data_IF_279841323284
#
_entry.id   IF_279841323284
#
_cell.length_a   1.000
_cell.length_b   1.000
_cell.length_c   1.000
_cell.angle_alpha   90.00
_cell.angle_beta   90.00
_cell.angle_gamma   90.00
#
_symmetry.space_group_name_H-M   'P 1'
#
loop_
_entity.id
_entity.type
_entity.pdbx_description
1 polymer ?
#
# COMPACT_ATOMS: atom_id res chain seq x y z
N UNK A 1 5.66 -26.40 -3.86
CA UNK A 1 4.23 -26.59 -3.20
C UNK A 1 3.97 -24.93 -3.14
N UNK A 2 2.91 -24.34 -2.98
CA UNK A 2 2.55 -22.99 -3.24
C UNK A 2 2.99 -22.06 -2.18
N UNK A 3 3.44 -20.88 -2.06
CA UNK A 3 3.62 -20.22 -1.15
C UNK A 3 2.82 -19.41 -0.69
N UNK A 4 2.67 -18.82 0.40
CA UNK A 4 1.88 -18.42 1.04
C UNK A 4 2.21 -17.21 2.08
N UNK A 5 1.66 -16.28 2.03
CA UNK A 5 2.74 -15.13 2.31
C UNK A 5 1.53 -14.03 3.70
N UNK A 6 1.92 -13.43 4.53
CA UNK A 6 1.44 -12.35 5.55
C UNK A 6 1.66 -11.28 4.69
N UNK A 7 0.84 -10.41 4.58
CA UNK A 7 0.21 -9.39 4.38
C UNK A 7 1.03 -8.62 5.54
N UNK A 8 1.07 -8.40 6.73
CA UNK A 8 0.54 -7.81 8.14
C UNK A 8 2.74 -7.93 8.12
N UNK A 9 3.17 -9.46 8.32
CA UNK A 9 4.63 -10.02 8.59
C UNK A 9 5.17 -9.95 7.89
N UNK A 10 4.59 -10.16 6.17
CA UNK A 10 5.95 -11.00 5.03
C UNK A 10 6.52 -12.27 5.70
N UNK A 11 5.72 -12.91 6.26
CA UNK A 11 6.37 -14.40 6.57
C UNK A 11 6.00 -14.85 5.70
N UNK A 12 6.52 -16.05 5.15
CA UNK A 12 6.28 -17.04 3.92
C UNK A 12 6.29 -18.55 4.52
N UNK A 13 5.53 -19.40 4.05
CA UNK A 13 5.25 -20.74 4.29
C UNK A 13 4.90 -21.50 3.13
N UNK A 14 5.44 -22.52 3.14
CA UNK A 14 4.69 -23.43 2.16
C UNK A 14 3.55 -23.87 3.10
N UNK A 15 2.53 -24.08 2.21
CA UNK A 15 1.49 -24.95 2.33
C UNK A 15 0.60 -25.94 1.51
N UNK A 16 -0.08 -27.11 1.75
CA UNK A 16 -0.68 -28.15 0.68
C UNK A 16 -1.99 -27.71 0.48
N UNK A 17 -2.92 -26.73 1.80
CA UNK A 17 -3.84 -25.89 1.40
C UNK A 17 -4.62 -25.49 0.12
N UNK A 18 -5.35 -25.69 0.35
CA UNK A 18 -6.73 -25.63 -1.47
C UNK A 18 -7.04 -24.32 -1.37
N UNK A 19 -6.98 -24.41 0.12
CA UNK A 19 -7.45 -22.68 0.31
C UNK A 19 -6.78 -20.92 -0.04
N UNK A 20 -7.45 -20.13 -0.42
CA UNK A 20 -6.63 -18.75 -1.22
C UNK A 20 -6.26 -18.61 -0.08
N UNK A 21 -6.13 -18.51 1.55
CA UNK A 21 -5.91 -18.02 2.79
C UNK A 21 -5.81 -18.88 3.56
N UNK A 22 -4.91 -18.82 4.87
CA UNK A 22 -4.51 -19.71 5.89
C UNK A 22 -4.36 -18.76 7.14
N UNK A 23 -4.30 -18.88 8.75
CA UNK A 23 -3.68 -17.94 9.60
C UNK A 23 -2.40 -17.73 9.52
N UNK A 24 -1.78 -16.97 9.74
CA UNK A 24 -0.14 -16.69 10.22
C UNK A 24 0.67 -17.09 11.45
N UNK A 25 0.97 -17.90 12.25
CA UNK A 25 1.56 -18.58 12.98
C UNK A 25 2.45 -17.15 14.10
N UNK A 26 3.17 -16.46 12.83
CA UNK A 26 3.94 -15.08 13.49
C UNK A 26 3.00 -14.10 14.04
N UNK A 27 2.58 -13.73 13.50
CA UNK A 27 1.60 -12.47 13.73
C UNK A 27 -0.04 -12.74 13.98
N UNK A 28 -0.55 -13.72 13.80
CA UNK A 28 -1.95 -13.64 13.90
C UNK A 28 -2.79 -13.51 12.90
N UNK A 29 -1.98 -12.34 11.68
CA UNK A 29 -2.77 -11.72 10.92
C UNK A 29 -3.18 -12.84 9.46
N UNK A 30 -3.58 -12.98 8.51
CA UNK A 30 -4.04 -13.70 6.90
C UNK A 30 -2.41 -13.50 6.33
N UNK A 31 -2.36 -14.95 5.87
CA UNK A 31 -1.47 -15.26 5.04
C UNK A 31 -2.43 -15.46 3.72
N UNK A 32 -1.95 -14.75 2.07
CA UNK A 32 -2.47 -14.96 1.38
C UNK A 32 -1.74 -15.76 0.49
N UNK A 33 -2.76 -17.15 -0.60
CA UNK A 33 -1.40 -17.37 -1.34
C UNK A 33 -0.92 -16.62 -2.78
N UNK A 34 0.71 -16.84 -2.44
CA UNK A 34 1.01 -15.65 -3.11
C UNK A 34 1.88 -16.25 -4.71
N UNK A 35 2.49 -17.36 -4.57
CA UNK A 35 3.24 -18.31 -5.72
C UNK A 35 2.97 -19.60 -5.97
N UNK A 36 2.04 -19.89 -6.94
CA UNK A 36 1.91 -21.39 -7.19
C UNK A 36 2.98 -22.34 -7.58
N UNK A 37 4.16 -21.73 -7.66
CA UNK A 37 5.63 -22.92 -8.00
C UNK A 37 6.54 -22.00 -7.42
N UNK A 38 7.28 -21.72 -6.27
CA UNK A 38 8.63 -21.53 -5.73
C UNK A 38 9.42 -23.30 -5.44
N UNK A 39 10.74 -22.77 -5.76
CA UNK A 39 11.55 -23.83 -5.46
C UNK A 39 12.24 -23.78 -3.88
N UNK A 40 12.12 -22.58 -3.74
CA UNK A 40 12.83 -21.94 -2.49
C UNK A 40 12.07 -20.52 -2.02
N UNK A 41 12.63 -19.71 -0.65
CA UNK A 41 11.95 -18.68 0.03
C UNK A 41 12.86 -17.60 -0.55
N UNK A 42 13.83 -17.73 -1.40
CA UNK A 42 14.96 -16.90 -1.62
C UNK A 42 14.49 -16.26 -2.94
N UNK A 43 13.99 -17.31 -3.90
CA UNK A 43 13.45 -17.39 -5.42
C UNK A 43 12.06 -16.30 -4.56
N UNK A 44 11.15 -17.18 -4.21
CA UNK A 44 9.73 -16.33 -3.35
C UNK A 44 9.84 -14.36 -3.52
N UNK A 45 11.07 -14.67 -2.53
CA UNK A 45 11.28 -13.17 -2.40
C UNK A 45 11.87 -12.36 -3.59
N UNK A 46 12.30 -12.80 -4.41
CA UNK A 46 13.29 -11.90 -5.96
C UNK A 46 11.99 -12.06 -6.68
N UNK A 47 10.89 -12.14 -6.76
CA UNK A 47 9.65 -12.39 -7.67
C UNK A 47 8.86 -11.44 -7.22
N UNK A 48 8.75 -10.47 -8.41
CA UNK A 48 7.24 -9.49 -8.07
C UNK A 48 5.81 -10.03 -7.40
N UNK A 49 5.80 -8.67 -6.55
CA UNK A 49 4.24 -9.09 -5.63
C UNK A 49 3.26 -8.81 -6.02
N UNK A 50 2.44 -9.23 -6.50
CA UNK A 50 1.16 -8.71 -6.76
C UNK A 50 0.20 -8.59 -5.51
N UNK A 51 -0.31 -6.93 -5.62
CA UNK A 51 -0.98 -6.20 -4.04
C UNK A 51 -2.15 -7.35 -4.12
N UNK A 52 -2.78 -7.85 -2.95
CA UNK A 52 -3.54 -8.26 -2.18
C UNK A 52 -4.35 -8.00 -1.22
N UNK A 53 -5.72 -8.46 -0.95
CA UNK A 53 -6.10 -7.96 0.63
C UNK A 53 -5.29 -7.93 1.92
N UNK A 54 -5.26 -6.84 2.49
CA UNK A 54 -4.25 -6.11 3.68
C UNK A 54 -3.04 -5.67 3.20
N UNK A 55 -2.31 -5.32 2.16
CA UNK A 55 -1.06 -4.93 1.73
C UNK A 55 -1.28 -3.34 2.16
N UNK A 56 -0.13 -3.25 2.38
CA UNK A 56 0.30 -1.87 2.51
C UNK A 56 1.74 -1.90 1.64
N UNK A 57 1.93 -0.49 0.30
CA UNK A 57 3.07 -0.50 -0.39
C UNK A 57 3.63 0.79 -0.55
N UNK A 58 4.71 0.95 -0.26
CA UNK A 58 5.34 2.28 -0.47
C UNK A 58 5.83 2.11 -2.31
N UNK A 59 5.31 3.21 -2.54
CA UNK A 59 6.03 3.63 -4.50
C UNK A 59 6.46 5.07 -4.03
N UNK A 60 8.06 4.75 -4.02
CA UNK A 60 8.92 5.79 -4.02
C UNK A 60 9.12 6.55 -5.71
N UNK A 61 9.17 7.76 -6.14
CA UNK A 61 9.51 8.50 -6.99
C UNK A 61 10.01 9.43 -7.28
N UNK A 62 10.89 9.56 -8.68
CA UNK A 62 11.48 10.79 -8.68
C UNK A 62 10.85 11.64 -10.02
N UNK A 63 9.94 10.78 -11.12
CA UNK A 63 8.98 11.82 -11.95
C UNK A 63 7.51 11.06 -11.71
N UNK A 64 6.48 11.52 -11.52
CA UNK A 64 5.20 11.26 -11.54
C UNK A 64 4.59 10.50 -12.55
N UNK A 65 5.31 10.61 -14.18
CA UNK A 65 5.14 9.62 -14.78
C UNK A 65 5.61 8.33 -14.58
N UNK A 66 6.58 7.94 -13.81
CA UNK A 66 6.85 6.23 -13.51
C UNK A 66 6.01 5.58 -12.71
N UNK A 67 5.59 6.49 -11.84
CA UNK A 67 4.36 5.57 -10.52
C UNK A 67 3.00 5.40 -11.40
N UNK A 68 3.10 6.47 -12.19
CA UNK A 68 1.60 6.56 -12.67
C UNK A 68 1.00 5.31 -13.59
N UNK A 69 1.84 4.63 -14.34
CA UNK A 69 1.77 2.90 -14.46
C UNK A 69 1.35 2.29 -13.58
N UNK A 70 1.88 2.04 -12.74
CA UNK A 70 1.36 1.39 -11.25
C UNK A 70 0.10 1.88 -10.75
N UNK A 71 -0.23 3.38 -10.39
CA UNK A 71 -1.37 3.54 -10.09
C UNK A 71 -2.12 3.40 -10.73
N UNK A 72 -2.34 3.44 -12.59
CA UNK A 72 -3.02 2.83 -13.20
C UNK A 72 -3.69 1.39 -12.95
N UNK A 73 -2.87 0.43 -12.99
CA UNK A 73 -2.81 -0.94 -13.10
C UNK A 73 -4.00 -1.01 -11.62
N UNK A 74 -3.21 -0.20 -10.70
CA UNK A 74 -4.22 -0.74 -9.10
C UNK A 74 -5.38 0.00 -9.35
N UNK A 75 -5.79 0.56 -9.74
CA UNK A 75 -6.91 1.38 -10.02
C UNK A 75 -7.81 0.50 -10.45
N UNK A 76 -7.31 0.15 -12.08
CA UNK A 76 -7.93 -0.82 -12.87
C UNK A 76 -8.49 -2.22 -12.33
N UNK A 77 -7.49 -3.08 -11.70
CA UNK A 77 -7.57 -3.94 -10.51
C UNK A 77 -8.22 -3.65 -9.63
N UNK A 78 -8.48 -2.66 -9.10
CA UNK A 78 -9.44 -2.81 -7.66
C UNK A 78 -11.06 -2.68 -8.40
N UNK A 79 -11.10 -2.12 -9.58
CA UNK A 79 -12.20 -1.63 -9.65
C UNK A 79 -12.97 -2.70 -10.80
N UNK A 80 -12.35 -3.75 -11.54
CA UNK A 80 -12.27 -4.71 -12.16
C UNK A 80 -12.58 -5.86 -11.35
N UNK A 81 -12.25 -6.00 -9.75
CA UNK A 81 -12.73 -6.80 -8.50
C UNK A 81 -13.88 -6.22 -8.03
N UNK A 82 -14.22 -5.30 -8.55
CA UNK A 82 -15.47 -4.35 -7.70
C UNK A 82 -14.99 -4.10 -6.69
N UNK A 83 -14.35 -3.44 -6.45
CA UNK A 83 -13.58 -2.47 -4.78
C UNK A 83 -14.05 -1.33 -5.16
N UNK A 84 -14.46 -0.19 -4.10
CA UNK A 84 -14.09 0.97 -4.37
C UNK A 84 -12.37 1.29 -3.88
N UNK A 85 -12.93 2.54 -4.92
CA UNK A 85 -11.21 2.93 -4.77
C UNK A 85 -11.51 4.47 -4.59
N UNK A 86 -10.50 4.79 -3.51
CA UNK A 86 -10.84 6.20 -3.52
C UNK A 86 -9.02 6.38 -3.86
N UNK A 87 -9.11 7.93 -4.04
CA UNK A 87 -7.18 8.05 -4.70
C UNK A 87 -7.10 9.76 -4.28
N UNK A 88 -5.96 10.12 -3.18
CA UNK A 88 -5.61 11.51 -3.11
C UNK A 88 -4.34 11.12 -3.25
N UNK A 89 -3.92 11.35 -4.57
CA UNK A 89 -2.40 11.16 -5.33
C UNK A 89 -2.21 13.09 -4.94
N UNK A 90 -0.72 13.63 -5.21
CA UNK A 90 -0.88 14.74 -5.97
C UNK A 90 -1.42 14.64 -7.34
N UNK A 91 -1.05 16.55 -7.34
CA UNK A 91 -1.60 17.08 -8.35
C UNK A 91 -0.96 16.34 -9.71
N UNK A 92 0.20 16.57 -9.74
CA UNK A 92 1.13 15.85 -10.79
C UNK A 92 0.86 14.77 -11.03
N UNK A 93 0.74 13.98 -10.27
CA UNK A 93 0.85 12.15 -10.31
C UNK A 93 -0.60 11.94 -10.70
N UNK A 94 -2.01 12.77 -9.81
CA UNK A 94 -2.99 12.20 -10.65
C UNK A 94 -2.85 13.30 -12.20
N UNK A 95 -2.32 13.49 -12.65
CA UNK A 95 -2.37 14.60 -13.76
C UNK A 95 -1.53 13.89 -14.81
N UNK A 96 -0.83 12.52 -14.27
CA UNK A 96 -0.14 11.79 -14.97
C UNK A 96 -0.98 10.10 -15.06
N UNK A 97 -1.95 9.94 -13.84
CA UNK A 97 -2.76 9.25 -14.24
C UNK A 97 -3.74 9.20 -15.21
N UNK A 98 -4.59 10.17 -14.96
CA UNK A 98 -5.46 10.74 -15.84
C UNK A 98 -5.94 9.78 -17.13
N UNK A 99 -4.95 9.90 -17.99
CA UNK A 99 -4.84 10.04 -19.58
C UNK A 99 -4.71 8.12 -18.95
N UNK A 100 -3.86 7.72 -18.52
CA UNK A 100 -3.97 6.16 -18.60
C UNK A 100 -5.37 5.39 -17.72
N UNK A 101 -6.39 5.87 -17.50
CA UNK A 101 -7.30 5.18 -17.46
C UNK A 101 -8.35 4.72 -18.67
N UNK A 102 -9.01 4.14 -18.54
CA UNK A 102 -10.32 4.13 -19.41
C UNK A 102 -11.23 5.11 -18.87
N UNK A 103 -12.03 6.19 -19.42
CA UNK A 103 -13.16 6.66 -19.19
C UNK A 103 -14.33 6.36 -18.14
N UNK A 104 -14.76 5.06 -18.15
CA UNK A 104 -15.28 4.40 -16.74
C UNK A 104 -14.53 4.22 -15.71
N UNK A 105 -13.65 3.96 -16.02
CA UNK A 105 -12.37 4.06 -14.77
C UNK A 105 -12.29 5.24 -13.76
N UNK A 106 -11.86 6.37 -14.42
CA UNK A 106 -11.50 7.94 -14.25
C UNK A 106 -13.04 7.77 -13.75
N UNK A 107 -14.44 7.94 -14.26
CA UNK A 107 -15.27 8.24 -13.32
C UNK A 107 -16.17 7.43 -12.17
N UNK A 108 -15.28 6.09 -12.00
CA UNK A 108 -15.32 5.31 -10.63
C UNK A 108 -14.73 5.64 -9.87
N UNK A 109 -13.21 6.16 -10.16
CA UNK A 109 -12.77 6.72 -8.69
C UNK A 109 -13.13 7.66 -7.82
N UNK A 110 -13.12 7.70 -6.80
CA UNK A 110 -12.80 8.70 -5.86
C UNK A 110 -11.64 9.89 -5.57
N UNK A 111 -11.72 10.89 -6.31
CA UNK A 111 -10.37 11.49 -6.23
C UNK A 111 -10.41 12.56 -4.94
N UNK A 112 -9.97 12.91 -4.26
CA UNK A 112 -10.07 13.50 -3.00
C UNK A 112 -8.53 14.16 -3.37
N UNK A 113 -8.83 15.82 -2.84
CA UNK A 113 -7.02 16.61 -2.88
C UNK A 113 -6.57 15.98 -1.58
N UNK A 114 -5.07 16.08 -2.21
CA UNK A 114 -3.95 15.32 -1.25
C UNK A 114 -4.08 16.26 -0.11
N UNK A 115 -3.97 17.68 -0.42
CA UNK A 115 -3.45 18.74 0.56
C UNK A 115 -4.94 19.00 1.79
N UNK A 116 -6.02 18.07 1.65
CA UNK A 116 -6.91 18.10 2.10
C UNK A 116 -7.09 17.04 3.44
N UNK A 117 -6.22 15.89 3.21
CA UNK A 117 -5.31 15.10 3.90
C UNK A 117 -4.01 15.45 5.07
N UNK A 118 -3.37 15.75 4.17
CA UNK A 118 -1.90 16.01 4.64
C UNK A 118 -2.10 17.64 4.54
N UNK A 119 -1.94 18.22 5.94
CA UNK A 119 -2.38 19.73 6.29
C UNK A 119 -1.98 20.18 7.62
N UNK A 120 -1.32 21.16 7.92
CA UNK A 120 -1.29 20.76 9.44
C UNK A 120 -2.50 21.27 10.35
N UNK A 121 -2.46 19.98 11.38
CA UNK A 121 -3.01 19.70 12.07
C UNK A 121 -3.55 18.52 11.60
N UNK A 122 -3.03 17.45 10.99
CA UNK A 122 -3.06 16.18 10.99
C UNK A 122 -2.89 15.69 11.83
N UNK A 123 -4.00 14.17 12.15
CA UNK A 123 -4.40 13.71 12.88
C UNK A 123 -4.04 12.13 12.46
N UNK A 124 -2.83 11.77 12.54
CA UNK A 124 -2.48 10.18 12.35
C UNK A 124 -3.63 9.21 12.61
N UNK A 125 -3.96 9.34 13.34
CA UNK A 125 -4.82 8.34 14.62
C UNK A 125 -6.45 8.14 13.84
N UNK A 126 -6.95 9.81 13.47
CA UNK A 126 -8.08 9.96 13.16
C UNK A 126 -8.03 9.90 11.63
N UNK A 127 -6.78 10.00 10.96
CA UNK A 127 -6.87 9.35 9.21
C UNK A 127 -7.10 7.80 9.08
N UNK A 128 -6.31 7.46 10.16
CA UNK A 128 -6.52 6.16 9.59
C UNK A 128 -7.73 5.24 10.83
N UNK A 129 -8.40 5.67 11.40
CA UNK A 129 -9.77 5.19 11.97
C UNK A 129 -10.65 5.52 11.03
N UNK A 130 -10.96 6.96 10.39
CA UNK A 130 -11.61 7.16 9.27
C UNK A 130 -11.68 6.05 7.97
N UNK A 131 -10.59 5.64 7.31
CA UNK A 131 -10.44 4.89 6.70
C UNK A 131 -11.11 3.38 6.76
N UNK A 132 -10.73 2.89 8.52
CA UNK A 132 -11.28 1.95 9.00
C UNK A 132 -12.78 1.91 9.20
N UNK A 133 -13.19 2.91 8.89
CA UNK A 133 -14.66 3.17 9.57
C UNK A 133 -15.48 3.25 7.89
N UNK A 134 -14.56 3.32 6.75
CA UNK A 134 -15.29 3.50 5.38
C UNK A 134 -15.20 1.98 5.20
N UNK A 135 -13.99 1.14 4.99
CA UNK A 135 -13.78 0.02 5.37
C UNK A 135 -15.10 -1.23 5.81
N UNK A 136 -15.40 -1.11 7.09
CA UNK A 136 -16.38 -1.61 8.28
C UNK A 136 -17.61 -1.32 7.38
N UNK A 137 -18.21 -0.38 6.94
CA UNK A 137 -19.32 0.36 6.55
C UNK A 137 -19.41 0.05 5.02
N UNK A 138 -18.57 -0.41 4.21
CA UNK A 138 -18.49 -0.77 2.75
C UNK A 138 -18.42 -2.71 2.48
N UNK A 139 -19.39 -3.35 1.86
CA UNK A 139 -19.72 -3.87 1.66
C UNK A 139 -17.98 -4.91 0.37
N UNK A 140 -17.89 -3.72 -0.40
CA UNK A 140 -16.81 -4.12 -1.20
C UNK A 140 -15.36 -3.89 -0.60
N UNK A 141 -14.62 -4.47 -1.42
CA UNK A 141 -12.95 -4.42 -0.93
C UNK A 141 -12.69 -2.86 -1.27
N UNK A 142 -11.88 -2.44 -0.75
CA UNK A 142 -11.25 -0.95 -0.44
C UNK A 142 -9.88 -0.80 -0.98
N UNK A 143 -9.70 0.15 -1.95
CA UNK A 143 -8.10 0.12 -2.35
C UNK A 143 -8.13 2.07 -2.32
N UNK A 144 -6.87 2.01 -1.39
CA UNK A 144 -6.88 3.88 -1.05
C UNK A 144 -5.25 3.55 -2.27
N UNK A 145 -5.40 4.84 -2.67
CA UNK A 145 -3.96 5.58 -3.30
C UNK A 145 -3.44 6.77 -2.35
N UNK A 146 -2.75 7.44 -1.54
CA UNK A 146 -2.59 8.26 -1.26
C UNK A 146 -0.89 8.97 -1.02
N UNK A 147 -1.33 10.22 -1.38
CA UNK A 147 0.70 10.92 -1.48
C UNK A 147 0.45 12.34 -1.07
N UNK A 148 1.53 12.56 -0.52
CA UNK A 148 1.37 14.08 -0.10
C UNK A 148 2.39 15.03 -1.29
N UNK A 149 1.71 16.01 -1.46
CA UNK A 149 2.55 17.37 -1.73
C UNK A 149 3.64 17.84 -1.31
N UNK A 150 4.23 17.46 -0.66
CA UNK A 150 4.63 18.09 0.42
C UNK A 150 5.90 17.26 1.28
N UNK A 151 7.24 17.13 2.06
CA UNK A 151 7.10 16.65 2.86
C UNK A 151 6.09 16.43 4.11
N UNK A 152 6.05 14.85 4.09
CA UNK A 152 5.54 14.66 5.50
C UNK A 152 6.53 15.03 6.95
N UNK A 153 7.27 14.89 6.89
CA UNK A 153 8.10 15.63 8.11
C UNK A 153 7.88 17.17 8.44
N UNK A 154 7.13 17.80 7.81
CA UNK A 154 6.68 19.14 7.46
C UNK A 154 5.64 18.94 8.80
N UNK A 155 4.85 18.08 9.26
CA UNK A 155 3.31 17.90 9.60
C UNK A 155 3.68 17.08 10.80
N UNK A 156 4.64 16.18 10.63
CA UNK A 156 4.64 15.18 11.63
C UNK A 156 6.70 15.09 12.00
N UNK A 157 7.09 14.24 13.17
CA UNK A 157 8.45 13.86 13.49
C UNK A 157 8.54 12.65 12.73
N UNK A 158 9.93 11.88 12.19
CA UNK A 158 10.33 11.21 11.87
C UNK A 158 9.56 9.64 12.82
N UNK A 159 10.21 9.83 14.09
CA UNK A 159 9.15 8.57 14.95
C UNK A 159 8.10 8.75 14.35
N UNK A 160 6.91 10.42 14.48
CA UNK A 160 5.50 10.08 14.30
C UNK A 160 5.27 9.54 12.82
N UNK A 161 5.70 9.74 11.62
CA UNK A 161 5.52 9.24 10.69
C UNK A 161 5.54 7.39 10.87
N UNK A 162 6.73 7.49 11.07
CA UNK A 162 6.90 5.27 11.59
C UNK A 162 5.77 5.29 12.56
N UNK A 163 5.11 5.78 13.39
CA UNK A 163 3.89 5.31 14.07
C UNK A 163 2.57 5.64 13.61
N UNK A 164 2.68 6.50 12.65
CA UNK A 164 1.24 6.45 11.38
C UNK A 164 1.48 5.58 10.29
N UNK A 165 2.70 5.37 9.64
CA UNK A 165 2.57 4.09 8.88
C UNK A 165 2.19 3.15 9.54
N UNK A 166 2.88 2.66 10.59
CA UNK A 166 2.42 1.15 11.39
C UNK A 166 1.09 1.22 11.44
N UNK A 167 0.45 2.15 12.05
CA UNK A 167 -1.20 2.05 12.05
C UNK A 167 -2.01 2.10 10.74
N UNK A 168 -1.03 2.56 9.70
CA UNK A 168 -1.93 1.72 8.28
C UNK A 168 -1.37 0.45 7.78
N UNK A 169 -0.56 -0.35 8.33
CA UNK A 169 0.23 -1.24 8.03
C UNK A 169 -0.99 -1.91 8.84
N UNK A 170 -1.40 -1.94 10.44
CA UNK A 170 -2.51 -2.30 10.76
C UNK A 170 -3.44 -2.53 10.49
N UNK A 171 -3.85 -1.54 10.36
CA UNK A 171 -5.34 -0.86 10.02
C UNK A 171 -5.92 -1.78 8.80
N UNK A 172 -4.75 -2.01 7.68
CA UNK A 172 -5.16 -2.35 6.08
C UNK A 172 -4.83 -3.85 6.50
N UNK A 173 -4.16 -4.25 7.10
CA UNK A 173 -4.29 -5.93 7.37
C UNK A 173 -5.55 -6.43 8.24
N UNK A 174 -6.24 -5.95 9.16
CA UNK A 174 -7.11 -5.60 10.22
C UNK A 174 -8.68 -6.20 9.46
N UNK A 175 -8.63 -4.77 8.40
CA UNK A 175 -9.80 -4.70 7.94
C UNK A 175 -9.92 -5.64 6.04
N UNK A 176 -8.69 -5.49 5.54
CA UNK A 176 -8.23 -6.20 4.67
C UNK A 176 -8.27 -5.06 3.18
N UNK A 177 -8.27 -3.68 3.41
CA UNK A 177 -7.80 -2.62 2.36
C UNK A 177 -6.83 -3.01 1.66
N UNK A 178 -6.67 -2.36 0.28
CA UNK A 178 -5.52 -2.17 0.10
C UNK A 178 -4.86 -0.65 -0.19
N UNK A 179 -3.99 -0.59 0.54
CA UNK A 179 -3.11 1.04 0.78
C UNK A 179 -2.05 1.03 -0.16
N UNK A 180 -1.65 2.16 -0.83
CA UNK A 180 -0.28 1.93 -1.89
C UNK A 180 -0.20 3.84 -0.95
N UNK A 181 0.48 4.01 -0.75
CA UNK A 181 1.46 5.15 -0.48
C UNK A 181 2.29 5.49 -1.45
N UNK A 182 2.26 7.06 -1.78
CA UNK A 182 2.97 7.52 -2.78
C UNK A 182 3.83 8.44 -2.33
N UNK A 183 5.31 8.32 -2.13
CA UNK A 183 6.72 8.85 -2.00
C UNK A 183 7.64 10.03 -3.16
N UNK A 184 7.14 10.94 -3.27
CA UNK A 184 7.79 11.63 -4.25
C UNK A 184 9.09 12.28 -3.84
N UNK A 185 10.14 11.60 -4.33
CA UNK A 185 11.89 11.53 -3.64
C UNK A 185 12.66 12.66 -3.51
N UNK A 186 11.86 13.95 -4.53
CA UNK A 186 12.31 15.12 -4.80
C UNK A 186 11.69 15.95 -3.83
N UNK A 187 10.58 15.85 -2.85
CA UNK A 187 9.88 16.48 -2.24
C UNK A 187 10.56 15.93 -0.58
N UNK A 188 10.06 14.83 -0.68
CA UNK A 188 10.60 13.83 0.75
C UNK A 188 12.33 14.04 1.33
N UNK A 189 12.75 14.54 2.78
CA UNK A 189 13.73 14.05 3.24
C UNK A 189 14.30 12.79 3.48
N UNK A 190 15.29 12.66 3.54
CA UNK A 190 15.97 11.45 3.91
C UNK A 190 15.39 10.40 5.23
N UNK A 191 15.16 11.47 6.38
CA UNK A 191 14.50 11.27 7.26
C UNK A 191 13.01 10.29 6.77
N UNK A 192 12.37 10.77 5.97
CA UNK A 192 10.73 10.38 5.72
C UNK A 192 10.73 9.74 4.73
N UNK A 193 11.89 9.01 3.64
CA UNK A 193 12.00 8.32 3.25
C UNK A 193 12.21 7.01 3.43
N UNK A 194 13.78 7.54 4.85
CA UNK A 194 13.82 5.97 5.52
C UNK A 194 12.70 5.45 6.33
N UNK A 195 11.58 6.03 6.98
CA UNK A 195 10.49 6.22 8.04
C UNK A 195 9.63 5.11 7.45
N UNK A 196 9.23 5.83 5.99
CA UNK A 196 8.23 5.30 5.34
C UNK A 196 9.07 3.67 4.98
N UNK A 197 10.33 3.57 4.54
CA UNK A 197 10.89 2.33 3.20
C UNK A 197 10.97 1.43 5.02
N UNK A 198 10.96 1.95 6.21
CA UNK A 198 10.98 1.01 7.15
C UNK A 198 9.91 0.53 7.66
N UNK A 199 8.83 0.59 7.25
CA UNK A 199 7.25 0.23 8.07
C UNK A 199 6.15 -0.12 6.86
N UNK A 200 6.39 -0.09 5.63
CA UNK A 200 5.75 -0.65 4.59
C UNK A 200 6.58 -2.27 3.80
N UNK A 201 5.52 -3.23 4.55
CA UNK A 201 5.66 -4.54 3.71
C UNK A 201 6.16 -4.92 2.27
N UNK A 202 5.65 -3.60 1.27
CA UNK A 202 5.78 -3.62 0.55
C UNK A 202 6.36 -2.63 -0.32
N UNK A 203 6.93 -2.53 -1.39
CA UNK A 203 8.35 -1.52 -2.01
C UNK A 203 8.03 -1.58 -3.84
N UNK A 204 8.10 -0.46 -4.08
CA UNK A 204 8.59 -0.18 -5.54
C UNK A 204 9.16 1.03 -5.69
N UNK A 205 10.02 1.38 -6.40
CA UNK A 205 11.10 2.54 -6.69
C UNK A 205 11.07 2.34 -8.37
N UNK A 206 10.43 3.81 -8.60
CA UNK A 206 10.91 4.39 -10.07
C UNK A 206 10.43 3.57 -11.08
N UNK A 207 8.92 3.22 -10.51
CA UNK A 207 8.04 2.43 -11.50
C UNK A 207 8.41 1.11 -11.85
N UNK A 208 9.46 0.70 -11.14
CA UNK A 208 10.10 -0.85 -11.05
C UNK A 208 8.61 -1.62 -10.59
N UNK A 209 8.34 -3.09 -10.70
CA UNK A 209 7.90 -4.00 -9.80
C UNK A 209 7.81 -4.37 -8.56
N UNK A 210 6.48 -3.89 -7.65
CA UNK A 210 6.50 -4.39 -6.27
C UNK A 210 6.99 -4.94 -5.97
N UNK A 211 7.52 -4.99 -4.96
CA UNK A 211 8.29 -6.41 -4.25
C UNK A 211 8.42 -6.11 -2.79
N UNK A 212 8.69 -7.41 -1.96
CA UNK A 212 8.56 -7.37 -0.58
C UNK A 212 10.13 -6.48 -0.04
N UNK A 213 9.61 -5.95 1.12
CA UNK A 213 10.70 -5.11 1.66
C UNK A 213 11.39 -5.60 2.37
N UNK A 214 12.67 -5.68 2.25
CA UNK A 214 13.64 -6.81 2.95
C UNK A 214 14.05 -5.34 3.97
N UNK A 215 13.87 -4.29 4.67
CA UNK A 215 13.80 -3.29 5.55
C UNK A 215 12.70 -3.42 6.49
N UNK A 216 11.53 -3.62 5.94
CA UNK A 216 10.14 -4.27 6.28
C UNK A 216 10.81 -5.23 8.05
N UNK A 217 10.63 -4.12 9.54
CA UNK A 217 10.74 -4.75 10.45
C UNK A 217 9.27 -4.21 11.45
N UNK A 218 8.80 -6.02 10.96
CA UNK A 218 7.58 -5.95 11.93
C UNK A 218 7.57 -6.00 13.10
N UNK A 219 7.32 -4.77 14.13
CA UNK A 219 6.76 -4.99 15.17
C UNK A 219 6.15 -5.40 15.69
N UNK A 220 6.27 -6.65 16.47
CA UNK A 220 4.69 -7.32 17.16
C UNK A 220 4.50 -6.19 18.34
N UNK A 221 3.18 -5.65 18.51
CA UNK A 221 2.66 -4.99 19.29
C UNK A 221 1.82 -5.74 20.47
#
# INVERSE_FOLDING_TARGET
MPVYECARCNNLTYSASRFGSIQCDQCGGTRHRSLEHAYSFDEARDEPRKLSDGDHCCLGFDDPVDVAQICAHVIGTGLAAGARVIAHPPADVRAAIEPLLEPHEAGAVEWTDSDLLYCPGFDPDAAVDGFRAISDAEARPLYVLGGSGMDLCEVMTPPELRRFEHLVTQGTSETGMVVVCLYDRRLQSAGSMEAAQATHPLTSDDGGPIKRNERFAYVGV
#
